data_IF_477777041660
#
_entry.id   IF_477777041660
#
_cell.length_a   1.000
_cell.length_b   1.000
_cell.length_c   1.000
_cell.angle_alpha   90.00
_cell.angle_beta   90.00
_cell.angle_gamma   90.00
#
_symmetry.space_group_name_H-M   'P 1'
#
loop_
_entity.id
_entity.type
_entity.pdbx_description
1 polymer ?
#
# COMPACT_ATOMS: atom_id res chain seq x y z
N UNK A 1 5.60 -5.39 -9.79
CA UNK A 1 5.71 -7.07 -10.42
C UNK A 1 6.61 -7.51 -9.55
N UNK A 2 7.58 -7.11 -9.01
CA UNK A 2 8.73 -7.64 -8.18
C UNK A 2 8.44 -8.10 -6.99
N UNK A 3 7.08 -7.72 -5.81
CA UNK A 3 6.66 -8.16 -4.34
C UNK A 3 6.91 -9.38 -4.57
N UNK A 4 5.77 -10.15 -5.15
CA UNK A 4 6.15 -11.89 -4.75
C UNK A 4 7.09 -12.70 -5.12
N UNK A 5 7.92 -11.92 -5.41
CA UNK A 5 9.14 -12.90 -6.05
C UNK A 5 10.66 -12.47 -4.63
N UNK A 6 10.02 -11.31 -4.29
CA UNK A 6 11.22 -10.53 -3.21
C UNK A 6 11.44 -11.76 -1.62
N UNK A 7 10.59 -12.23 -1.20
CA UNK A 7 10.83 -13.53 -0.55
C UNK A 7 11.74 -14.58 -0.98
N UNK A 8 11.23 -14.95 -1.84
CA UNK A 8 12.63 -16.14 -2.67
C UNK A 8 13.50 -15.88 -2.90
N UNK A 9 13.64 -14.52 -3.30
CA UNK A 9 15.10 -13.68 -3.76
C UNK A 9 15.86 -13.54 -2.61
N UNK A 10 15.48 -12.51 -1.59
CA UNK A 10 16.53 -12.73 -0.49
C UNK A 10 16.62 -14.24 0.43
N UNK A 11 16.07 -15.13 0.18
CA UNK A 11 15.90 -16.56 0.77
C UNK A 11 17.33 -17.26 0.06
N UNK A 12 17.46 -16.83 -1.38
CA UNK A 12 18.22 -17.47 -2.05
C UNK A 12 19.84 -16.80 -1.82
N UNK A 13 19.75 -15.27 -1.22
CA UNK A 13 21.18 -14.67 -0.74
C UNK A 13 21.44 -15.08 1.00
N UNK A 14 20.69 -15.90 1.21
CA UNK A 14 21.02 -16.39 2.47
C UNK A 14 20.13 -15.84 3.92
N UNK A 15 19.33 -15.20 3.19
CA UNK A 15 18.10 -14.02 3.89
C UNK A 15 16.99 -14.37 4.49
N UNK A 16 16.67 -15.68 4.19
CA UNK A 16 15.62 -16.37 4.80
C UNK A 16 14.64 -15.67 5.93
N UNK A 17 15.59 -15.20 7.20
CA UNK A 17 15.38 -14.89 8.46
C UNK A 17 14.49 -13.67 8.17
N UNK A 18 15.39 -12.73 7.31
CA UNK A 18 14.98 -11.47 7.30
C UNK A 18 13.63 -11.14 6.31
N UNK A 19 12.47 -12.02 5.83
CA UNK A 19 11.62 -11.95 5.18
C UNK A 19 10.97 -10.60 5.50
N UNK A 20 10.76 -10.45 6.51
CA UNK A 20 9.44 -9.45 7.57
C UNK A 20 10.19 -7.77 6.87
N UNK A 21 11.64 -7.61 6.97
CA UNK A 21 12.46 -6.16 6.81
C UNK A 21 12.42 -6.07 5.35
N UNK A 22 12.00 -6.77 4.24
CA UNK A 22 11.86 -6.14 3.04
C UNK A 22 10.40 -5.66 2.47
N UNK A 23 9.41 -5.52 3.84
CA UNK A 23 8.19 -4.88 3.48
C UNK A 23 8.51 -3.47 4.38
N UNK A 24 9.44 -4.17 6.03
CA UNK A 24 9.20 -2.78 7.28
C UNK A 24 10.10 -2.26 6.89
N UNK A 25 11.43 -2.22 5.87
CA UNK A 25 12.25 -1.10 5.43
C UNK A 25 11.57 -0.18 4.77
N UNK A 26 11.34 -0.88 3.64
CA UNK A 26 10.32 -0.11 2.71
C UNK A 26 9.21 0.81 3.07
N UNK A 27 8.15 0.32 3.57
CA UNK A 27 7.38 1.25 4.55
C UNK A 27 8.28 2.17 5.14
N UNK A 28 9.06 1.42 6.40
CA UNK A 28 9.78 2.76 6.81
C UNK A 28 9.39 4.13 5.81
N UNK A 29 10.54 3.90 5.05
CA UNK A 29 11.14 5.17 3.89
C UNK A 29 9.83 5.66 3.99
N UNK A 30 9.05 4.80 3.13
CA UNK A 30 7.96 5.47 2.29
C UNK A 30 7.20 6.34 3.49
N UNK A 31 6.55 5.96 4.95
CA UNK A 31 6.30 6.95 5.84
C UNK A 31 7.03 7.80 6.27
N UNK A 32 8.18 7.72 6.42
CA UNK A 32 9.21 8.88 7.15
C UNK A 32 8.92 10.09 5.90
N UNK A 33 8.87 9.69 4.60
CA UNK A 33 9.20 10.31 3.65
C UNK A 33 7.84 11.31 2.85
N UNK A 34 6.82 10.92 3.60
CA UNK A 34 5.57 11.37 3.01
C UNK A 34 5.29 12.46 3.68
N UNK A 35 6.03 13.34 4.52
CA UNK A 35 6.20 14.66 5.46
C UNK A 35 6.54 16.00 4.04
N UNK A 36 7.79 15.14 4.14
CA UNK A 36 8.62 16.15 3.55
C UNK A 36 8.19 16.11 1.88
N UNK A 37 7.68 14.89 0.97
CA UNK A 37 7.37 14.94 -0.41
C UNK A 37 6.29 15.75 -0.80
N UNK A 38 5.43 16.05 0.42
CA UNK A 38 4.13 16.84 0.49
C UNK A 38 4.48 18.46 0.11
N UNK A 39 5.21 18.17 1.33
CA UNK A 39 6.25 19.80 1.48
C UNK A 39 6.58 20.47 0.11
N UNK A 40 7.51 19.73 -0.11
CA UNK A 40 8.62 19.83 -1.76
C UNK A 40 7.63 19.53 -2.74
N UNK A 41 6.63 18.96 -2.91
CA UNK A 41 5.25 19.40 -3.71
C UNK A 41 4.52 20.34 -3.79
N UNK A 42 4.56 21.30 -3.05
CA UNK A 42 3.83 22.61 -2.63
C UNK A 42 5.00 23.54 -2.78
N UNK A 43 6.37 23.56 -2.78
CA UNK A 43 7.29 24.41 -2.93
C UNK A 43 8.00 24.30 -4.08
N UNK A 44 8.66 23.35 -4.39
CA UNK A 44 9.48 22.96 -5.60
C UNK A 44 8.48 22.72 -6.59
N UNK A 45 7.44 21.88 -6.51
CA UNK A 45 6.17 21.54 -7.87
C UNK A 45 6.53 19.87 -7.58
N UNK A 46 5.23 19.94 -8.35
CA UNK A 46 4.48 18.62 -8.57
C UNK A 46 5.20 17.63 -9.24
N UNK A 47 5.67 18.13 -10.66
CA UNK A 47 6.08 17.27 -11.56
C UNK A 47 7.70 16.74 -10.92
N UNK A 48 9.07 17.73 -10.73
CA UNK A 48 9.77 17.32 -10.34
C UNK A 48 9.90 16.03 -9.01
N UNK A 49 9.24 16.49 -8.00
CA UNK A 49 8.86 15.28 -6.71
C UNK A 49 8.52 13.80 -7.50
N UNK A 50 7.32 13.97 -8.54
CA UNK A 50 7.14 12.88 -9.39
C UNK A 50 8.28 11.68 -10.07
N UNK A 51 8.89 12.88 -10.33
CA UNK A 51 10.43 11.93 -11.39
C UNK A 51 11.46 11.86 -10.68
N UNK A 52 11.50 12.46 -9.05
CA UNK A 52 12.76 11.92 -8.02
C UNK A 52 11.82 10.50 -7.86
N UNK A 53 10.61 10.20 -7.26
CA UNK A 53 10.21 8.44 -6.74
C UNK A 53 10.23 7.75 -8.21
N UNK A 54 10.32 8.50 -9.37
CA UNK A 54 10.15 7.58 -10.23
C UNK A 54 11.46 6.85 -10.89
N UNK A 55 12.63 7.84 -10.98
CA UNK A 55 14.14 7.71 -10.84
C UNK A 55 14.43 6.79 -9.58
N UNK A 56 14.14 7.21 -8.37
CA UNK A 56 14.41 5.47 -7.10
C UNK A 56 14.17 4.35 -7.93
N UNK A 57 12.75 4.47 -8.37
CA UNK A 57 11.98 2.49 -8.78
C UNK A 57 12.65 2.60 -9.77
N UNK A 58 13.72 2.97 -10.84
CA UNK A 58 14.19 2.78 -12.08
C UNK A 58 15.36 2.55 -11.55
N UNK A 59 15.82 3.08 -10.91
CA UNK A 59 17.65 2.67 -10.47
C UNK A 59 17.56 1.40 -9.33
N UNK A 60 16.42 1.68 -8.60
CA UNK A 60 16.43 0.24 -7.14
C UNK A 60 15.99 -0.97 -8.04
N UNK A 61 15.26 -0.97 -9.04
CA UNK A 61 14.74 -2.05 -10.00
C UNK A 61 16.16 -2.56 -10.81
N UNK A 62 17.53 -1.85 -11.34
CA UNK A 62 18.04 -1.89 -11.83
C UNK A 62 18.93 -2.98 -10.95
N UNK A 63 19.27 -2.42 -9.81
CA UNK A 63 20.42 -2.75 -8.91
C UNK A 63 19.92 -4.14 -8.48
N UNK A 64 18.67 -4.04 -7.85
CA UNK A 64 18.24 -5.71 -8.01
C UNK A 64 19.05 -7.00 -8.26
N UNK A 65 19.01 -6.95 -9.79
CA UNK A 65 20.08 -8.33 -10.26
C UNK A 65 21.41 -8.54 -10.02
N UNK A 66 21.99 -7.27 -9.55
CA UNK A 66 23.28 -7.33 -8.99
C UNK A 66 24.37 -7.23 -7.63
N UNK A 67 23.22 -7.72 -6.68
CA UNK A 67 23.03 -8.14 -5.28
C UNK A 67 23.60 -8.86 -5.22
N UNK A 68 24.29 -9.38 -4.13
CA UNK A 68 24.86 -10.92 -4.03
C UNK A 68 24.99 -10.47 -2.47
N UNK A 69 24.61 -9.57 -1.52
CA UNK A 69 24.40 -9.65 -0.42
C UNK A 69 22.82 -9.18 0.26
N UNK A 70 22.84 -10.25 1.49
CA UNK A 70 21.43 -9.82 1.88
C UNK A 70 21.66 -8.30 2.70
N UNK A 71 22.45 -7.76 3.29
CA UNK A 71 22.54 -6.27 3.46
C UNK A 71 22.37 -5.50 2.90
N UNK A 72 22.82 -5.80 1.39
CA UNK A 72 22.58 -4.84 0.22
C UNK A 72 21.43 -4.88 -0.17
N UNK A 73 20.94 -5.82 -0.13
CA UNK A 73 19.30 -5.97 -0.47
C UNK A 73 18.24 -5.25 0.27
N UNK A 74 18.96 -5.56 1.81
CA UNK A 74 17.61 -4.52 2.57
C UNK A 74 18.03 -3.35 2.51
N UNK A 75 19.41 -2.79 2.56
CA UNK A 75 20.05 -1.42 1.96
C UNK A 75 18.98 -0.84 1.11
N UNK A 76 18.81 -1.29 -0.10
CA UNK A 76 18.24 -1.29 -1.08
C UNK A 76 16.49 -1.64 -1.45
N UNK A 77 16.20 -2.01 -0.47
CA UNK A 77 14.81 -2.28 0.02
C UNK A 77 14.63 -0.71 0.85
N UNK A 78 14.92 0.09 1.89
CA UNK A 78 14.93 0.99 2.60
C UNK A 78 15.07 1.98 1.58
N UNK A 79 16.11 2.19 0.55
CA UNK A 79 16.01 3.31 -0.56
C UNK A 79 14.78 3.21 -1.66
N UNK A 80 14.25 2.24 -2.02
CA UNK A 80 13.33 2.33 -2.94
C UNK A 80 12.28 2.72 -2.02
N UNK A 81 11.83 2.51 -0.72
CA UNK A 81 10.61 2.70 -0.14
C UNK A 81 10.33 4.47 -0.13
N UNK A 82 11.50 5.53 -1.09
CA UNK A 82 11.46 6.88 -1.16
C UNK A 82 10.33 6.62 -2.40
N UNK A 83 10.34 5.83 -3.53
CA UNK A 83 9.66 6.13 -4.86
C UNK A 83 8.11 6.27 -4.19
N UNK A 84 8.08 5.33 -3.51
CA UNK A 84 6.33 5.42 -2.80
C UNK A 84 6.05 6.33 -1.97
N UNK A 85 7.04 6.86 -1.11
CA UNK A 85 6.84 8.32 -0.17
C UNK A 85 6.35 9.34 -1.15
N UNK A 86 7.15 9.78 -2.62
CA UNK A 86 7.07 10.76 -3.33
C UNK A 86 6.02 10.29 -4.63
N UNK A 87 6.27 9.40 -5.38
CA UNK A 87 5.72 9.35 -6.36
C UNK A 87 4.02 9.82 -5.72
N UNK A 88 3.05 9.05 -5.41
CA UNK A 88 1.80 9.06 -5.24
C UNK A 88 1.24 10.06 -4.82
N UNK A 89 2.46 11.08 -3.83
CA UNK A 89 1.29 12.43 -3.28
C UNK A 89 1.65 13.32 -4.02
N UNK A 90 2.33 13.46 -4.74
CA UNK A 90 2.55 14.40 -6.06
C UNK A 90 1.92 14.00 -7.18
N UNK A 91 1.15 13.01 -7.26
CA UNK A 91 0.65 12.52 -8.78
C UNK A 91 -0.71 12.90 -7.86
N UNK A 92 -1.21 12.67 -6.92
CA UNK A 92 -2.55 13.04 -6.30
C UNK A 92 -2.71 15.29 -6.06
N UNK A 93 -1.56 15.44 -5.71
CA UNK A 93 -1.85 16.85 -6.12
C UNK A 93 -1.88 17.50 -7.22
N UNK A 94 -1.07 16.90 -8.56
CA UNK A 94 -1.11 17.20 -9.72
C UNK A 94 -2.70 16.99 -10.67
N UNK A 95 -3.12 16.15 -10.10
CA UNK A 95 -4.23 15.74 -10.51
C UNK A 95 -5.24 16.75 -9.74
N UNK A 96 -5.03 17.05 -8.45
CA UNK A 96 -6.23 17.93 -8.01
C UNK A 96 -5.95 19.21 -8.94
N UNK A 97 -5.16 20.08 -9.27
CA UNK A 97 -4.77 21.37 -9.80
C UNK A 97 -5.23 20.96 -10.98
N UNK A 98 -5.34 20.19 -12.26
CA UNK A 98 -5.53 20.25 -12.98
C UNK A 98 -7.17 19.71 -13.91
N UNK A 99 -7.65 19.39 -12.74
CA UNK A 99 -9.33 18.90 -12.55
C UNK A 99 -10.19 20.62 -11.87
N UNK A 100 -10.90 20.51 -12.10
CA UNK A 100 -12.48 21.15 -11.42
C UNK A 100 -12.88 20.32 -9.90
N UNK A 101 -12.93 21.33 -9.47
CA UNK A 101 -13.52 20.86 -7.78
C UNK A 101 -14.55 19.75 -8.50
N UNK A 102 -15.49 20.14 -8.90
CA UNK A 102 -16.62 19.27 -9.25
C UNK A 102 -16.37 18.03 -10.10
N UNK A 103 -15.33 17.64 -10.54
CA UNK A 103 -14.93 16.57 -10.96
C UNK A 103 -13.67 16.18 -10.15
N UNK A 104 -13.19 16.33 -9.36
CA UNK A 104 -12.06 15.65 -8.54
C UNK A 104 -12.28 14.17 -7.62
N UNK A 105 -13.37 14.38 -7.20
CA UNK A 105 -13.95 12.96 -6.99
C UNK A 105 -13.61 11.32 -8.10
N UNK A 106 -14.10 11.83 -9.55
CA UNK A 106 -14.57 11.12 -10.64
C UNK A 106 -12.26 10.88 -10.82
N UNK A 107 -11.72 11.85 -10.85
CA UNK A 107 -10.52 11.93 -11.36
C UNK A 107 -9.83 10.87 -10.42
N UNK A 108 -9.68 11.44 -8.90
CA UNK A 108 -9.36 10.10 -7.89
C UNK A 108 -9.87 9.19 -8.11
N UNK A 109 -11.08 8.61 -8.44
CA UNK A 109 -11.67 7.36 -8.76
C UNK A 109 -11.19 6.75 -9.66
N UNK A 110 -10.40 7.47 -10.66
CA UNK A 110 -9.64 7.04 -11.92
C UNK A 110 -8.32 6.61 -11.48
N UNK A 111 -7.49 7.63 -10.54
CA UNK A 111 -6.16 7.37 -10.42
C UNK A 111 -6.39 5.77 -9.28
N UNK A 112 -7.27 5.56 -8.21
CA UNK A 112 -7.67 4.19 -7.52
C UNK A 112 -7.53 3.17 -8.45
N UNK A 113 -8.36 3.65 -9.65
CA UNK A 113 -8.60 2.40 -10.63
C UNK A 113 -7.30 1.65 -11.17
N UNK A 114 -6.50 2.81 -11.58
CA UNK A 114 -5.48 2.09 -11.94
C UNK A 114 -4.11 2.08 -11.07
N UNK A 115 -4.54 2.58 -10.53
CA UNK A 115 -3.62 1.56 -8.70
C UNK A 115 -4.04 -0.01 -8.59
N UNK A 116 -4.94 -0.05 -8.68
CA UNK A 116 -5.69 -1.52 -8.81
C UNK A 116 -5.09 -2.21 -10.01
N UNK A 117 -5.33 -1.49 -11.16
CA UNK A 117 -4.94 -2.51 -12.36
C UNK A 117 -3.49 -2.88 -12.17
N UNK A 118 -2.84 -2.11 -11.96
CA UNK A 118 -1.49 -1.56 -11.72
C UNK A 118 -0.77 -2.84 -10.61
N UNK A 119 -1.28 -2.96 -9.76
CA UNK A 119 -1.37 -3.96 -8.52
C UNK A 119 -2.05 -5.76 -8.25
N UNK A 120 -2.57 -5.82 -9.47
CA UNK A 120 -3.18 -6.96 -10.08
C UNK A 120 -2.24 -7.12 -11.48
N UNK A 121 -1.97 -6.76 -12.36
CA UNK A 121 -1.01 -7.46 -13.35
C UNK A 121 -0.19 -6.84 -13.32
N UNK A 122 0.83 -6.06 -12.50
CA UNK A 122 2.23 -6.21 -12.01
C UNK A 122 2.79 -7.54 -11.39
N UNK A 123 2.20 -7.97 -10.39
CA UNK A 123 2.53 -9.07 -9.58
C UNK A 123 2.40 -10.47 -10.55
N UNK A 124 1.29 -10.26 -10.94
CA UNK A 124 0.80 -11.41 -12.46
C UNK A 124 1.92 -11.66 -13.38
N UNK A 125 2.04 -10.65 -14.35
CA UNK A 125 3.20 -10.80 -14.82
C UNK A 125 4.59 -10.58 -14.37
N UNK A 126 4.76 -9.96 -13.56
CA UNK A 126 6.12 -10.25 -13.03
C UNK A 126 6.59 -12.15 -12.56
N UNK A 127 5.40 -12.51 -11.47
CA UNK A 127 5.86 -13.96 -11.23
C UNK A 127 5.66 -14.71 -12.61
N UNK A 128 5.00 -14.42 -13.59
CA UNK A 128 4.97 -15.11 -14.72
C UNK A 128 5.97 -15.36 -15.71
N UNK A 129 7.23 -13.54 -15.58
CA UNK A 129 8.52 -14.00 -16.43
C UNK A 129 9.71 -14.31 -15.48
N UNK A 130 9.25 -14.60 -14.05
CA UNK A 130 10.03 -15.08 -12.77
C UNK A 130 10.39 -16.35 -12.81
N UNK A 131 9.17 -17.02 -13.30
CA UNK A 131 9.01 -18.50 -13.64
C UNK A 131 9.57 -19.22 -14.88
N UNK A 132 8.96 -18.60 -15.71
CA UNK A 132 8.97 -18.79 -17.15
C UNK A 132 10.68 -18.34 -17.71
N UNK A 133 10.97 -17.99 -17.33
CA UNK A 133 12.20 -16.93 -18.11
C UNK A 133 13.52 -16.72 -16.75
N UNK A 134 13.17 -15.95 -15.86
CA UNK A 134 14.11 -15.61 -15.13
C UNK A 134 13.85 -14.23 -14.13
N UNK A 135 13.66 -14.48 -13.00
CA UNK A 135 14.40 -13.58 -11.93
C UNK A 135 15.10 -11.86 -12.23
N UNK A 136 16.19 -12.08 -12.97
CA UNK A 136 16.39 -10.96 -13.59
C UNK A 136 16.05 -10.39 -14.67
N UNK A 137 15.17 -10.81 -15.65
CA UNK A 137 14.55 -10.28 -16.43
C UNK A 137 13.45 -9.45 -16.09
N UNK A 138 12.52 -10.28 -14.83
CA UNK A 138 11.75 -9.15 -14.11
C UNK A 138 12.05 -8.34 -13.67
N UNK A 139 12.77 -8.00 -13.49
CA UNK A 139 13.80 -6.98 -12.71
C UNK A 139 13.84 -5.75 -13.98
N UNK A 140 14.32 -6.23 -15.05
CA UNK A 140 14.76 -5.42 -16.38
C UNK A 140 13.43 -4.87 -16.72
N UNK A 141 12.79 -5.85 -16.94
CA UNK A 141 11.28 -5.61 -17.63
C UNK A 141 10.61 -4.71 -16.18
N UNK A 142 10.66 -4.73 -14.76
CA UNK A 142 10.51 -4.05 -13.96
C UNK A 142 10.28 -2.09 -14.09
N UNK A 143 12.03 -2.42 -14.03
CA UNK A 143 12.69 -0.52 -14.66
C UNK A 143 12.67 -0.37 -15.96
N UNK A 144 12.16 -1.00 -17.01
CA UNK A 144 11.95 -0.60 -18.29
C UNK A 144 10.32 -0.17 -18.30
N UNK A 145 9.23 -0.79 -17.43
CA UNK A 145 7.89 -0.16 -17.63
C UNK A 145 7.92 1.20 -16.17
N UNK A 146 8.82 1.28 -15.43
CA UNK A 146 8.99 2.32 -15.01
C UNK A 146 9.73 3.79 -15.50
N UNK A 147 10.50 3.37 -16.37
CA UNK A 147 11.15 4.18 -17.40
C UNK A 147 10.21 4.45 -18.09
N UNK A 148 9.49 3.59 -19.05
CA UNK A 148 8.16 3.95 -20.06
C UNK A 148 7.31 5.41 -19.26
N UNK A 149 6.88 4.68 -17.72
CA UNK A 149 6.41 5.86 -16.94
C UNK A 149 7.01 6.92 -17.10
N UNK A 150 8.12 7.21 -16.75
CA UNK A 150 9.06 8.09 -16.69
C UNK A 150 8.86 9.24 -17.79
N UNK A 151 9.03 8.29 -19.02
CA UNK A 151 9.43 8.85 -20.52
C UNK A 151 7.37 10.11 -20.60
N UNK A 152 6.64 9.23 -20.05
CA UNK A 152 5.15 10.16 -20.29
C UNK A 152 5.25 11.08 -19.24
N UNK A 153 6.32 11.25 -18.05
CA UNK A 153 5.74 12.52 -17.24
C UNK A 153 6.87 13.92 -17.74
N UNK A 154 7.48 13.53 -19.01
CA UNK A 154 8.42 14.30 -19.74
C UNK A 154 7.30 15.74 -20.04
N UNK A 155 6.17 15.23 -20.87
CA UNK A 155 5.71 16.31 -21.51
C UNK A 155 4.46 16.34 -20.55
N UNK A 156 4.54 16.67 -19.21
CA UNK A 156 3.67 17.24 -18.01
C UNK A 156 4.29 18.50 -17.80
N UNK A 157 3.32 19.36 -17.86
CA UNK A 157 3.15 20.76 -17.40
C UNK A 157 3.36 21.11 -15.85
N UNK A 158 4.50 21.80 -15.55
CA UNK A 158 4.20 22.10 -13.79
C UNK A 158 2.85 22.78 -13.12
N UNK A 159 2.65 22.20 -12.37
CA UNK A 159 1.13 22.86 -12.28
C UNK A 159 0.71 24.19 -11.04
N UNK A 160 2.56 24.18 -10.23
CA UNK A 160 2.41 25.10 -9.24
C UNK A 160 2.75 26.39 -9.93
N UNK A 161 1.77 27.08 -9.51
CA UNK A 161 2.28 28.55 -10.35
C UNK A 161 3.60 29.44 -9.80
N UNK A 162 3.89 29.30 -8.11
CA UNK A 162 4.82 29.92 -7.72
C UNK A 162 5.88 28.83 -7.52
N UNK A 163 6.75 28.80 -8.10
CA UNK A 163 8.01 27.63 -7.45
C UNK A 163 9.43 28.61 -6.69
N UNK A 164 10.06 27.78 -5.71
CA UNK A 164 10.95 28.00 -5.17
C UNK A 164 12.15 27.30 -6.19
N UNK A 165 13.15 27.46 -5.82
CA UNK A 165 14.24 26.49 -5.96
C UNK A 165 14.93 25.78 -4.63
N UNK A 166 15.22 24.46 -5.10
CA UNK A 166 15.60 23.54 -3.73
C UNK A 166 16.09 24.19 -2.79
N UNK A 167 15.81 24.12 -2.12
CA UNK A 167 17.21 24.16 -0.74
C UNK A 167 16.52 23.98 0.60
N UNK A 168 17.92 22.99 1.23
CA UNK A 168 18.35 22.22 2.20
C UNK A 168 17.26 22.63 3.44
N UNK A 169 16.87 24.06 3.64
CA UNK A 169 15.70 24.06 4.79
C UNK A 169 14.44 23.72 4.51
N UNK A 170 14.07 23.58 3.14
CA UNK A 170 12.93 22.88 2.91
C UNK A 170 12.81 21.64 3.43
N UNK A 171 13.31 20.87 4.06
CA UNK A 171 13.62 19.73 4.88
C UNK A 171 13.26 19.64 6.26
N UNK A 172 13.03 20.77 6.79
CA UNK A 172 12.86 20.93 7.85
C UNK A 172 11.33 21.11 8.22
N UNK A 173 11.03 20.35 8.67
CA UNK A 173 9.34 20.05 9.52
C UNK A 173 9.32 20.74 10.89
N UNK A 174 8.41 21.52 10.55
CA UNK A 174 7.48 21.83 12.23
C UNK A 174 6.82 20.58 12.78
N UNK A 175 6.53 20.06 13.99
CA UNK A 175 5.82 19.29 14.99
C UNK A 175 4.61 19.49 14.11
N UNK A 176 3.81 20.39 14.02
CA UNK A 176 2.66 20.29 13.98
C UNK A 176 1.97 20.93 12.17
N UNK A 177 2.94 20.51 11.42
CA UNK A 177 2.95 20.15 10.19
C UNK A 177 2.68 18.43 9.79
N UNK A 178 3.12 17.65 11.03
CA UNK A 178 3.44 16.10 10.48
C UNK A 178 1.70 15.58 10.75
N UNK A 179 1.28 15.73 11.71
CA UNK A 179 0.01 14.93 12.14
C UNK A 179 -1.08 16.54 12.42
N UNK A 180 -2.24 15.63 11.56
CA UNK A 180 -3.19 16.48 12.37
C UNK A 180 -4.29 15.27 13.12
N UNK A 181 -4.78 16.62 14.25
CA UNK A 181 -5.29 15.71 15.62
C UNK A 181 -6.32 14.81 15.40
N UNK A 182 -7.41 15.56 14.56
CA UNK A 182 -9.07 15.18 14.01
C UNK A 182 -8.73 13.39 13.24
N UNK A 183 -7.13 13.47 12.54
CA UNK A 183 -7.30 12.23 11.97
C UNK A 183 -6.74 11.10 12.52
N UNK A 184 -6.25 11.17 14.09
CA UNK A 184 -5.45 10.00 14.56
C UNK A 184 -6.47 8.64 14.45
N UNK A 185 -7.57 9.05 15.12
CA UNK A 185 -8.82 8.25 15.35
C UNK A 185 -8.82 6.94 14.22
N UNK A 186 -8.81 7.97 13.07
CA UNK A 186 -8.74 6.85 11.78
C UNK A 186 -7.94 6.75 11.26
N UNK A 187 -6.67 6.80 11.53
CA UNK A 187 -5.21 6.27 11.49
C UNK A 187 -4.99 5.29 11.92
N UNK A 188 -5.04 5.08 13.42
CA UNK A 188 -5.29 3.86 14.18
C UNK A 188 -6.05 2.90 13.61
N UNK A 189 -7.59 3.22 13.18
CA UNK A 189 -8.62 2.24 12.97
C UNK A 189 -7.79 1.70 11.24
N UNK A 190 -7.33 2.87 10.52
CA UNK A 190 -6.51 2.15 9.27
C UNK A 190 -5.40 1.75 9.40
N UNK A 191 -4.37 1.35 10.69
CA UNK A 191 -3.72 1.02 11.37
C UNK A 191 -3.90 -0.62 11.77
N UNK A 192 -4.72 -0.78 12.36
CA UNK A 192 -5.43 -1.95 12.81
C UNK A 192 -5.92 -3.47 11.70
N UNK A 193 -6.54 -2.50 10.77
CA UNK A 193 -7.09 -3.09 9.39
C UNK A 193 -6.08 -3.46 8.46
N UNK A 194 -5.00 -2.29 8.33
CA UNK A 194 -4.14 -2.74 7.12
C UNK A 194 -3.03 -3.38 7.65
N UNK A 195 -2.31 -3.84 9.25
CA UNK A 195 -1.46 -4.74 9.61
C UNK A 195 -1.54 -6.61 8.92
N UNK A 196 -2.86 -6.59 8.63
CA UNK A 196 -2.55 -8.22 8.33
C UNK A 196 -2.20 -8.00 6.97
N UNK A 197 -2.23 -7.10 5.96
CA UNK A 197 -1.97 -6.62 4.54
C UNK A 197 0.07 -6.94 4.49
N UNK A 198 0.80 -6.36 5.46
CA UNK A 198 1.94 -6.73 5.75
C UNK A 198 2.08 -7.88 5.73
N UNK A 199 1.76 -8.72 6.78
CA UNK A 199 1.54 -10.18 6.91
C UNK A 199 1.35 -11.36 5.29
N UNK A 200 0.44 -10.74 4.73
CA UNK A 200 -0.20 -11.45 3.28
C UNK A 200 1.23 -11.03 2.20
N UNK A 201 1.32 -9.62 2.39
CA UNK A 201 2.57 -9.47 1.43
C UNK A 201 3.77 -10.31 1.72
N UNK A 202 4.50 -10.25 2.81
CA UNK A 202 5.46 -11.08 3.38
C UNK A 202 5.63 -12.74 3.36
N UNK A 203 4.80 -13.39 3.38
CA UNK A 203 4.41 -14.79 3.53
C UNK A 203 3.34 -15.83 2.49
N UNK A 204 2.67 -14.51 2.21
CA UNK A 204 1.51 -15.16 1.50
C UNK A 204 1.72 -16.11 0.19
N UNK A 205 3.14 -15.10 -0.81
CA UNK A 205 4.20 -15.80 -1.57
C UNK A 205 4.53 -17.28 -1.56
N UNK A 206 5.41 -17.11 -0.02
CA UNK A 206 5.93 -19.19 0.48
C UNK A 206 4.74 -19.57 0.66
N UNK A 207 3.51 -19.45 1.20
CA UNK A 207 2.01 -20.00 1.13
C UNK A 207 1.47 -20.64 -0.24
N UNK A 208 1.64 -20.03 -1.14
CA UNK A 208 1.39 -19.93 -2.25
C UNK A 208 1.99 -20.89 -3.38
N UNK A 209 3.30 -21.09 -2.93
CA UNK A 209 4.18 -22.29 -3.50
C UNK A 209 4.28 -23.75 -2.43
N UNK A 210 3.58 -23.58 -1.26
CA UNK A 210 3.44 -24.71 -0.73
C UNK A 210 2.41 -25.47 -0.98
N UNK A 211 1.33 -25.03 -1.57
CA UNK A 211 -0.16 -25.05 -2.06
C UNK A 211 0.08 -25.46 -3.21
N UNK A 212 1.31 -25.36 -3.91
CA UNK A 212 1.48 -26.05 -5.32
C UNK A 212 1.11 -24.69 -6.28
N UNK A 213 0.88 -23.56 -6.27
CA UNK A 213 0.63 -22.30 -7.05
C UNK A 213 1.97 -22.13 -7.73
N UNK A 214 2.12 -22.19 -9.17
CA UNK A 214 2.77 -21.99 -10.10
C UNK A 214 3.06 -20.35 -9.87
N UNK A 215 2.03 -19.62 -10.05
CA UNK A 215 1.97 -18.09 -10.58
C UNK A 215 1.47 -17.77 -9.13
N UNK A 216 2.20 -17.01 -8.17
CA UNK A 216 1.99 -16.59 -7.03
C UNK A 216 1.28 -15.23 -7.30
N UNK A 217 1.35 -14.33 -7.98
CA UNK A 217 0.81 -13.20 -8.66
C UNK A 217 -0.66 -13.48 -8.79
N UNK A 218 -0.98 -14.97 -8.80
CA UNK A 218 -2.50 -14.59 -8.93
C UNK A 218 -3.43 -14.79 -7.48
N UNK A 219 -2.51 -14.56 -6.93
CA UNK A 219 -3.11 -14.45 -5.43
C UNK A 219 -3.46 -12.47 -5.37
N UNK A 220 -2.92 -12.14 -5.88
CA UNK A 220 -3.37 -10.62 -5.48
C UNK A 220 -4.05 -10.54 -7.00
N UNK A 221 -3.99 -10.99 -7.93
CA UNK A 221 -4.87 -10.67 -9.13
C UNK A 221 -6.77 -11.05 -8.48
N UNK A 222 -6.82 -11.98 -7.82
CA UNK A 222 -7.87 -12.19 -6.99
C UNK A 222 -8.40 -11.35 -5.76
N UNK A 223 -7.45 -10.88 -5.25
CA UNK A 223 -8.03 -9.52 -4.37
C UNK A 223 -8.23 -8.03 -5.02
N UNK A 224 -7.37 -8.36 -6.11
CA UNK A 224 -7.83 -6.87 -6.53
C UNK A 224 -9.43 -6.74 -7.31
N UNK A 225 -9.49 -7.82 -8.77
CA UNK A 225 -10.30 -8.11 -9.00
C UNK A 225 -12.03 -8.02 -8.03
N UNK A 226 -11.69 -8.69 -6.39
CA UNK A 226 -13.05 -8.65 -5.44
C UNK A 226 -13.28 -7.80 -4.93
N UNK A 227 -11.74 -6.21 -5.03
CA UNK A 227 -11.81 -5.55 -4.39
C UNK A 227 -12.10 -4.08 -4.95
N UNK A 228 -12.17 -4.02 -6.52
CA UNK A 228 -12.48 -3.53 -7.50
C UNK A 228 -14.55 -3.81 -7.89
N UNK A 229 -15.08 -5.00 -7.52
CA UNK A 229 -15.96 -5.29 -7.12
C UNK A 229 -16.95 -4.65 -6.18
N UNK A 230 -16.06 -5.13 -5.44
CA UNK A 230 -16.97 -4.32 -3.99
C UNK A 230 -16.73 -3.24 -4.01
N UNK A 231 -15.72 -2.29 -4.86
CA UNK A 231 -16.36 -0.67 -5.12
C UNK A 231 -17.16 0.16 -5.67
N UNK A 232 -18.04 -1.00 -6.49
CA UNK A 232 -19.27 -0.69 -6.88
C UNK A 232 -20.44 -0.24 -6.02
N UNK A 233 -20.21 -1.18 -5.18
CA UNK A 233 -21.10 -1.20 -3.79
C UNK A 233 -20.93 -0.21 -2.77
N UNK A 234 -19.50 -0.08 -2.89
CA UNK A 234 -18.87 0.12 -1.09
C UNK A 234 -19.46 1.87 -0.58
N UNK A 235 -19.48 2.50 -1.90
CA UNK A 235 -19.77 3.69 -1.97
C UNK A 235 -20.98 3.98 -1.89
N UNK A 236 -21.79 3.43 -2.07
CA UNK A 236 -23.24 3.78 -1.82
C UNK A 236 -23.56 3.28 -0.34
N UNK A 237 -23.22 2.16 0.23
CA UNK A 237 -23.07 1.50 1.03
C UNK A 237 -22.55 2.40 2.38
N UNK A 238 -21.29 2.72 2.40
CA UNK A 238 -20.93 3.84 3.13
C UNK A 238 -21.40 5.30 3.46
N UNK A 239 -22.71 5.77 2.20
CA UNK A 239 -23.26 7.07 2.40
C UNK A 239 -24.54 6.82 2.60
N UNK A 240 -25.09 5.54 2.41
CA UNK A 240 -26.49 5.26 3.23
C UNK A 240 -25.99 4.70 4.73
N UNK A 241 -24.86 3.92 5.32
CA UNK A 241 -25.44 3.38 6.60
C UNK A 241 -24.20 4.13 7.28
N UNK A 242 -23.58 4.99 6.80
CA UNK A 242 -22.38 5.63 7.59
C UNK A 242 -20.98 5.68 7.24
N UNK A 243 -20.00 5.65 7.46
CA UNK A 243 -18.31 5.47 7.59
C UNK A 243 -17.69 4.62 8.11
N UNK A 244 -18.54 4.73 9.48
CA UNK A 244 -18.12 3.89 10.49
C UNK A 244 -18.74 2.63 10.66
N UNK A 245 -20.04 2.18 10.00
CA UNK A 245 -20.50 1.06 9.92
C UNK A 245 -19.76 0.49 8.81
N UNK A 246 -19.56 0.82 7.76
CA UNK A 246 -19.11 0.41 6.62
C UNK A 246 -17.61 -0.27 6.86
N UNK A 247 -16.39 0.82 7.59
CA UNK A 247 -15.50 0.42 8.24
C UNK A 247 -15.37 -0.96 9.30
N UNK A 248 -16.51 -1.15 9.61
CA UNK A 248 -17.03 -2.17 11.05
C UNK A 248 -17.27 -3.61 10.37
N UNK A 249 -18.20 -3.63 9.23
CA UNK A 249 -18.52 -4.59 8.27
C UNK A 249 -17.23 -4.93 7.41
N UNK A 250 -16.10 -4.08 7.06
CA UNK A 250 -15.20 -4.22 6.72
C UNK A 250 -13.87 -5.27 7.91
N UNK A 251 -13.81 -4.72 8.39
CA UNK A 251 -13.19 -5.62 9.42
C UNK A 251 -13.76 -6.89 10.30
N UNK A 252 -14.99 -7.43 10.32
CA UNK A 252 -15.37 -8.65 10.36
C UNK A 252 -15.00 -9.13 9.31
N UNK A 253 -15.47 -8.75 8.40
CA UNK A 253 -15.20 -9.86 6.79
C UNK A 253 -14.22 -9.97 6.93
N UNK A 254 -12.88 -9.16 7.25
CA UNK A 254 -11.66 -9.07 7.23
C UNK A 254 -10.45 -10.09 7.94
N UNK A 255 -11.27 -10.25 9.26
CA UNK A 255 -11.32 -11.28 10.29
C UNK A 255 -11.38 -12.73 9.75
N UNK A 256 -12.83 -12.45 9.25
CA UNK A 256 -13.39 -14.26 8.66
C UNK A 256 -12.13 -14.14 7.40
N UNK A 257 -11.69 -13.69 6.71
CA UNK A 257 -10.92 -13.82 5.53
C UNK A 257 -9.51 -14.68 6.06
N UNK A 258 -8.95 -13.72 7.20
CA UNK A 258 -7.39 -14.11 7.59
C UNK A 258 -7.39 -15.52 8.12
N UNK A 259 -8.95 -16.12 9.34
CA UNK A 259 -9.20 -17.29 9.49
C UNK A 259 -8.99 -18.20 8.45
N UNK A 260 -9.76 -18.36 7.32
CA UNK A 260 -9.94 -18.94 6.00
C UNK A 260 -8.82 -19.30 4.89
N UNK A 261 -7.95 -17.95 5.54
CA UNK A 261 -6.39 -17.93 4.81
C UNK A 261 -5.98 -18.96 5.16
N UNK A 262 -5.73 -18.81 6.53
CA UNK A 262 -4.95 -19.33 7.50
C UNK A 262 -5.29 -21.34 7.45
N UNK A 263 -6.39 -21.17 7.14
CA UNK A 263 -7.38 -22.67 6.72
C UNK A 263 -7.16 -23.49 5.97
N UNK A 264 -6.36 -22.69 4.59
CA UNK A 264 -5.91 -22.79 3.47
C UNK A 264 -5.17 -23.72 2.76
N UNK A 265 -5.92 -25.17 2.23
CA UNK A 265 -5.60 -26.08 2.00
C UNK A 265 -5.47 -26.66 0.27
N UNK A 266 -5.90 -26.07 -0.37
CA UNK A 266 -5.55 -25.93 -1.90
C UNK A 266 -5.57 -24.90 -2.02
N UNK A 267 -4.58 -24.60 -3.66
CA UNK A 267 -4.98 -23.03 -4.43
C UNK A 267 -6.12 -22.48 -4.76
N UNK A 268 -7.06 -23.19 -4.94
CA UNK A 268 -8.50 -22.44 -4.99
C UNK A 268 -8.82 -22.24 -3.51
N UNK A 269 -8.69 -22.14 -2.76
CA UNK A 269 -9.60 -22.17 -1.57
C UNK A 269 -8.15 -20.21 -0.77
N UNK A 270 -6.62 -20.82 -1.45
CA UNK A 270 -6.29 -19.57 -0.82
C UNK A 270 -6.72 -18.26 -1.59
N UNK A 271 -7.11 -18.50 -3.03
CA UNK A 271 -7.85 -17.17 -4.23
C UNK A 271 -9.09 -17.18 -3.92
N UNK A 272 -10.05 -17.95 -3.06
CA UNK A 272 -11.36 -17.17 -2.62
C UNK A 272 -10.80 -16.84 -1.77
N UNK A 273 -9.76 -17.07 -0.32
CA UNK A 273 -9.94 -15.88 0.72
C UNK A 273 -9.32 -14.75 0.56
N UNK A 274 -8.37 -15.10 -0.52
CA UNK A 274 -7.45 -13.51 -0.95
C UNK A 274 -9.03 -12.75 -1.99
N UNK A 275 -9.99 -13.25 -2.68
CA UNK A 275 -11.12 -11.93 -3.08
C UNK A 275 -11.78 -12.18 -1.84
N UNK A 276 -12.02 -12.73 -0.51
CA UNK A 276 -12.32 -12.07 0.36
C UNK A 276 -11.74 -10.68 0.70
N UNK A 277 -10.35 -11.25 1.04
CA UNK A 277 -9.75 -10.40 1.70
C UNK A 277 -9.59 -8.78 1.38
N UNK A 278 -9.72 -9.14 -0.79
CA UNK A 278 -9.55 -7.88 -1.61
C UNK A 278 -11.10 -7.17 -1.07
N UNK A 279 -12.28 -7.87 -0.98
CA UNK A 279 -13.75 -7.31 -0.95
C UNK A 279 -13.94 -6.45 0.05
N UNK A 280 -13.18 -7.11 1.06
CA UNK A 280 -13.38 -6.11 3.03
C UNK A 280 -12.74 -4.97 2.16
N UNK A 281 -11.56 -5.08 2.08
CA UNK A 281 -10.42 -3.94 2.00
C UNK A 281 -11.42 -2.75 1.08
N UNK A 282 -12.13 -3.41 -0.06
CA UNK A 282 -12.62 -2.53 -1.05
C UNK A 282 -13.45 -1.52 -0.08
N UNK A 283 -14.84 -2.37 0.35
CA UNK A 283 -14.93 -2.10 1.06
C UNK A 283 -14.51 -1.16 2.31
N UNK A 284 -13.60 -1.39 2.90
CA UNK A 284 -13.19 -0.49 4.11
C UNK A 284 -12.45 0.73 3.77
N UNK A 285 -11.73 0.68 3.03
CA UNK A 285 -10.53 1.67 2.75
C UNK A 285 -10.88 2.68 2.13
N UNK A 286 -12.20 2.88 1.07
CA UNK A 286 -13.04 4.39 0.63
C UNK A 286 -13.31 5.18 1.80
N UNK A 287 -13.83 4.52 2.50
CA UNK A 287 -15.14 4.27 3.98
C UNK A 287 -13.77 5.34 4.68
N UNK A 288 -12.84 4.51 4.93
CA UNK A 288 -11.57 5.20 6.03
C UNK A 288 -11.28 6.61 5.42
N UNK A 289 -11.01 6.38 4.01
CA UNK A 289 -10.61 8.01 3.33
C UNK A 289 -11.57 9.48 3.31
N UNK A 290 -12.89 8.69 3.42
CA UNK A 290 -14.04 9.63 3.36
C UNK A 290 -14.08 9.55 5.07
N UNK A 291 -14.27 9.01 5.81
CA UNK A 291 -13.72 9.48 7.66
C UNK A 291 -13.05 10.18 7.92
N UNK A 292 -11.75 9.74 6.80
CA UNK A 292 -10.88 10.96 7.62
C UNK A 292 -10.66 12.48 7.10
N UNK A 293 -11.27 12.84 5.83
CA UNK A 293 -12.01 13.73 5.55
C UNK A 293 -12.45 14.12 5.36
N UNK A 294 -13.82 13.69 6.41
CA UNK A 294 -14.38 14.31 7.01
C UNK A 294 -14.75 14.74 8.76
N UNK A 295 -13.24 14.06 9.04
CA UNK A 295 -12.96 14.85 10.64
C UNK A 295 -12.00 15.92 10.42
N UNK A 296 -11.72 16.50 9.40
CA UNK A 296 -10.51 17.28 9.09
C UNK A 296 -10.95 18.53 8.49
N UNK A 297 -10.57 19.68 9.02
CA UNK A 297 -10.64 20.85 8.64
C UNK A 297 -10.43 21.07 7.04
N UNK A 298 -11.15 21.80 6.22
CA UNK A 298 -10.83 22.42 5.00
C UNK A 298 -9.56 22.58 4.06
N UNK A 299 -8.81 23.21 5.34
CA UNK A 299 -7.70 24.00 4.89
C UNK A 299 -6.47 22.42 5.20
N UNK A 300 -6.87 21.83 6.11
CA UNK A 300 -6.03 20.52 7.07
C UNK A 300 -6.40 19.10 5.94
N UNK A 301 -6.87 19.41 4.85
CA UNK A 301 -7.22 17.71 4.36
C UNK A 301 -6.03 16.96 3.91
N UNK A 302 -5.00 18.09 2.98
CA UNK A 302 -3.64 17.34 3.09
C UNK A 302 -3.14 16.63 4.59
N UNK A 303 -2.96 17.02 5.29
CA UNK A 303 -2.14 16.83 6.80
C UNK A 303 -2.98 15.70 7.26
N UNK A 304 -4.24 15.55 7.27
CA UNK A 304 -4.91 13.99 7.43
C UNK A 304 -4.83 13.30 6.53
N UNK A 305 -4.59 13.49 5.57
CA UNK A 305 -4.76 12.46 4.87
C UNK A 305 -2.90 11.52 5.01
N UNK A 306 -2.10 12.45 5.07
CA UNK A 306 -0.89 12.16 5.34
C UNK A 306 -0.65 11.76 6.40
N UNK A 307 -1.77 12.00 7.69
CA UNK A 307 -1.82 11.18 8.98
C UNK A 307 -1.83 9.66 9.32
N UNK A 308 -2.92 9.30 8.38
CA UNK A 308 -3.77 8.19 7.37
C UNK A 308 -2.69 7.68 7.07
N UNK A 309 -1.89 8.12 5.96
CA UNK A 309 -1.19 7.35 5.31
C UNK A 309 0.09 6.74 6.12
N UNK A 310 0.58 7.58 6.98
CA UNK A 310 1.62 7.32 8.03
C UNK A 310 0.89 6.33 8.51
N UNK A 311 -0.45 6.26 9.39
CA UNK A 311 -0.75 4.85 9.96
C UNK A 311 -0.88 3.40 9.23
N UNK A 312 -1.16 3.51 7.72
CA UNK A 312 -0.99 2.96 6.63
C UNK A 312 0.38 2.16 7.14
N UNK A 313 1.58 2.73 6.24
CA UNK A 313 2.47 2.29 6.26
C UNK A 313 3.47 1.73 7.47
N UNK A 314 2.83 2.46 8.86
CA UNK A 314 3.61 1.83 10.22
C UNK A 314 2.67 0.49 10.14
N UNK A 315 1.43 0.31 9.97
CA UNK A 315 0.85 -0.78 9.88
C UNK A 315 1.07 -1.92 8.60
N UNK A 316 1.28 -1.82 7.75
CA UNK A 316 2.46 -2.90 6.70
C UNK A 316 3.69 -3.17 7.30
N UNK A 317 4.39 -2.07 7.67
CA UNK A 317 5.29 -2.77 8.09
C UNK A 317 5.73 -3.28 9.49
N UNK A 318 5.02 -2.90 10.74
CA UNK A 318 4.46 -4.02 11.79
C UNK A 318 4.23 -5.32 11.48
N UNK A 319 2.60 -5.11 10.19
CA UNK A 319 2.39 -6.31 10.00
C UNK A 319 2.92 -7.83 9.01
N UNK A 320 3.92 -6.75 8.55
CA UNK A 320 5.48 -8.08 7.99
C UNK A 320 6.31 -8.43 8.97
N UNK A 321 7.15 -7.86 9.76
CA UNK A 321 7.51 -7.97 11.11
C UNK A 321 7.13 -9.28 11.67
N UNK A 322 5.70 -9.01 12.23
CA UNK A 322 4.61 -9.84 13.26
C UNK A 322 4.34 -10.86 12.07
N UNK A 323 3.88 -10.98 10.93
CA UNK A 323 3.84 -11.77 10.30
C UNK A 323 5.13 -13.36 9.88
N UNK A 324 6.09 -12.66 9.79
CA UNK A 324 7.84 -13.02 9.39
C UNK A 324 7.62 -14.24 10.59
N UNK A 325 7.77 -12.93 11.86
CA UNK A 325 8.43 -13.53 13.11
C UNK A 325 7.59 -15.16 13.61
N UNK A 326 6.05 -14.64 13.33
CA UNK A 326 4.71 -15.84 13.40
C UNK A 326 5.13 -17.26 13.39
N UNK A 327 5.15 -17.04 11.13
CA UNK A 327 6.04 -17.77 10.18
C UNK A 327 7.12 -18.46 10.63
N UNK A 328 7.87 -17.97 11.27
CA UNK A 328 9.40 -18.56 11.34
C UNK A 328 9.60 -19.48 9.95
N UNK A 329 9.38 -19.22 8.90
CA UNK A 329 9.92 -20.21 8.00
C UNK A 329 9.24 -21.04 7.87
N UNK A 330 8.20 -21.45 8.76
CA UNK A 330 7.69 -22.53 8.92
C UNK A 330 6.02 -22.95 8.53
N UNK A 331 6.05 -23.50 7.59
CA UNK A 331 5.11 -24.18 6.71
C UNK A 331 3.42 -24.44 7.94
N UNK A 332 3.94 -25.16 8.73
CA UNK A 332 2.98 -25.36 10.20
C UNK A 332 2.49 -24.52 10.72
N UNK A 333 3.46 -22.85 10.79
CA UNK A 333 2.87 -21.90 11.12
C UNK A 333 1.61 -21.15 10.76
N UNK A 334 1.47 -21.23 9.37
CA UNK A 334 0.48 -20.48 8.50
C UNK A 334 -1.10 -20.23 8.89
N UNK A 335 -1.58 -21.20 9.43
CA UNK A 335 -2.47 -20.85 10.30
C UNK A 335 -2.65 -20.07 11.83
N UNK A 336 -1.87 -20.37 12.52
CA UNK A 336 -1.31 -19.53 13.75
C UNK A 336 -0.88 -17.96 13.34
N UNK A 337 -0.50 -17.82 12.37
CA UNK A 337 0.00 -16.37 11.84
C UNK A 337 -1.24 -15.88 11.13
N UNK A 338 -1.72 -16.22 10.63
CA UNK A 338 -3.20 -15.54 10.00
C UNK A 338 -4.17 -15.40 11.00
N UNK A 339 -4.50 -16.70 11.98
CA UNK A 339 -5.35 -16.59 13.34
C UNK A 339 -4.73 -15.41 14.00
N UNK A 340 -3.54 -15.16 14.52
CA UNK A 340 -3.34 -13.90 14.88
C UNK A 340 -3.27 -12.71 14.77
N UNK A 341 -3.01 -12.68 13.25
CA UNK A 341 -3.21 -11.72 12.20
C UNK A 341 -5.08 -11.30 12.16
N UNK A 342 -5.62 -12.02 12.08
CA UNK A 342 -7.17 -11.79 12.21
C UNK A 342 -7.92 -10.89 13.81
N UNK A 343 -7.14 -10.96 14.90
CA UNK A 343 -7.54 -10.50 16.11
C UNK A 343 -7.25 -9.30 15.79
N UNK A 344 -6.50 -8.41 14.86
CA UNK A 344 -6.21 -6.68 14.64
C UNK A 344 -7.49 -6.55 13.82
N UNK A 345 -8.20 -6.49 13.03
CA UNK A 345 -9.74 -6.60 12.36
C UNK A 345 -10.52 -6.19 13.60
N UNK A 346 -10.67 -7.24 14.63
CA UNK A 346 -11.66 -7.32 15.45
C UNK A 346 -11.11 -5.80 16.93
N UNK A 347 -10.04 -6.20 17.67
CA UNK A 347 -9.37 -4.96 17.92
C UNK A 347 -10.28 -3.80 17.41
N UNK A 348 -10.31 -3.52 15.77
CA UNK A 348 -10.36 -2.39 15.33
C UNK A 348 -11.96 -2.44 15.77
N UNK A 349 -12.89 -3.26 15.53
CA UNK A 349 -14.05 -3.56 15.83
C UNK A 349 -14.48 -2.78 16.90
N UNK A 350 -13.51 -3.30 18.38
CA UNK A 350 -13.92 -2.85 19.43
C UNK A 350 -13.62 -1.48 19.49
N UNK A 351 -12.63 -1.22 18.87
CA UNK A 351 -12.05 0.17 18.80
C UNK A 351 -12.96 1.18 18.02
N UNK A 352 -13.71 0.89 17.11
CA UNK A 352 -14.71 1.89 16.64
C UNK A 352 -15.81 1.82 17.85
N UNK A 353 -15.98 0.90 18.50
CA UNK A 353 -17.36 0.61 18.67
C UNK A 353 -18.36 2.32 19.69
N UNK A 354 -17.39 2.90 19.76
CA UNK A 354 -17.83 3.80 20.68
C UNK A 354 -18.19 4.77 19.75
N UNK A 355 -17.11 4.82 18.19
CA UNK A 355 -17.04 5.89 17.19
C UNK A 355 -18.83 6.27 16.76
N UNK A 356 -19.08 7.06 16.44
CA UNK A 356 -19.84 7.66 15.08
C UNK A 356 -19.49 8.12 14.28
N UNK A 357 -20.55 8.55 13.27
CA UNK A 357 -20.27 9.35 11.90
C UNK A 357 -20.52 10.67 12.42
N UNK A 358 -19.63 11.51 11.45
CA UNK A 358 -19.75 13.16 11.69
C UNK A 358 -21.04 13.51 11.06
N UNK A 359 -22.25 13.85 11.79
CA UNK A 359 -23.30 14.28 11.06
C UNK A 359 -22.65 15.62 10.75
N UNK A 360 -22.65 15.39 8.80
CA UNK A 360 -22.74 16.96 8.58
C UNK A 360 -24.08 16.80 8.46
N UNK A 361 -24.04 18.31 9.59
CA UNK A 361 -25.46 19.39 8.98
C UNK A 361 -25.71 20.05 8.01
N UNK A 362 -26.71 19.59 7.17
CA UNK A 362 -27.33 19.71 6.39
C UNK A 362 -27.34 21.25 5.90
#
# INVERSE_FOLDING_TARGET
>A
MIIPELPAYLSSLGGAEYKGLIIALFTLTAGISRPFSGKLADTIGRVPIIIFGAVVCILCSLIYPVLTTVSGFLLLRLLHGFSTGFTPTAITAYVADIVSEKRRGEAMGIIGISINLGSSIGPFVGSYIAVYESLNLMFYVSSGIALLSMLLLLNMKETLAQKQAFHPRLLLLKRNEIFDSGSIIPAIACGLIYLGFGAIITITPDQSVHLGMVNKGAFFTSFTLCSILSRLVAGRLSDIYGRVVAIRISAVMLAIAFVLMGMSQSPTWLLASSGLVGFSLGVGIPALFAWTIDRSEIEHRGKAMATLYIGLEVAIGSGALLGAAIYDNNFANFSTTFNVIAVFPLIALLFLWKETDVVLAD
#
